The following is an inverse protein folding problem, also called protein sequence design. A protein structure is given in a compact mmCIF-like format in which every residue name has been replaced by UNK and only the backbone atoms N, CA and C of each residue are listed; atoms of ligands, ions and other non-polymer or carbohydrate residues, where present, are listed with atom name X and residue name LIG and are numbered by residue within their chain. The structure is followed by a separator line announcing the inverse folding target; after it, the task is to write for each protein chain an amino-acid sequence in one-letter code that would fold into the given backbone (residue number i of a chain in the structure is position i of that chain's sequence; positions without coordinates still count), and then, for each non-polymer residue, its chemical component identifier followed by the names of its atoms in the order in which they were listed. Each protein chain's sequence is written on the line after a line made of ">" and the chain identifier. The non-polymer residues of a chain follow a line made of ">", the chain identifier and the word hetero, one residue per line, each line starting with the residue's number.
data_IF_996422243159
#
_entry.id   IF_996422243159
#
_cell.length_a   1.000
_cell.length_b   1.000
_cell.length_c   1.000
_cell.angle_alpha   90.00
_cell.angle_beta   90.00
_cell.angle_gamma   90.00
#
_symmetry.space_group_name_H-M   'P 1'
#
loop_
_entity.id
_entity.type
_entity.pdbx_description
1 polymer ?
#
# COMPACT_ATOMS: atom_id res chain seq x y z
N UNK A 1 -35.28 58.30 43.35
CA UNK A 1 -34.57 58.66 41.97
C UNK A 1 -33.70 57.33 41.20
N UNK A 2 -33.08 56.64 42.21
CA UNK A 2 -31.79 55.83 41.82
C UNK A 2 -32.54 54.49 41.43
N UNK A 3 -33.93 54.24 41.86
CA UNK A 3 -33.96 52.55 41.36
C UNK A 3 -34.71 52.15 40.31
N UNK A 4 -34.60 53.62 39.01
CA UNK A 4 -35.32 53.08 37.70
C UNK A 4 -34.08 53.10 36.82
N UNK A 5 -32.69 53.43 37.42
CA UNK A 5 -31.77 53.26 36.21
C UNK A 5 -31.13 51.60 35.97
N UNK A 6 -31.27 51.26 37.25
CA UNK A 6 -31.33 49.58 37.13
C UNK A 6 -31.62 48.62 36.39
N UNK A 7 -32.93 49.03 35.69
CA UNK A 7 -33.74 48.32 35.19
C UNK A 7 -33.79 48.19 33.48
N UNK A 8 -32.64 49.25 33.04
CA UNK A 8 -32.48 49.26 31.68
C UNK A 8 -30.91 48.86 31.30
N UNK A 9 -30.33 48.22 31.96
CA UNK A 9 -28.70 47.12 31.07
C UNK A 9 -29.09 46.09 31.91
N UNK A 10 -29.85 45.30 31.01
CA UNK A 10 -30.04 43.65 30.85
C UNK A 10 -28.45 43.23 30.43
N UNK A 11 -27.61 43.11 30.97
CA UNK A 11 -26.31 42.76 30.85
C UNK A 11 -25.87 41.16 30.09
N UNK A 12 -27.27 40.31 29.62
CA UNK A 12 -27.33 39.12 29.84
C UNK A 12 -27.30 38.38 28.11
N UNK A 13 -27.47 39.56 27.00
CA UNK A 13 -26.75 39.34 25.72
C UNK A 13 -25.67 39.26 25.63
N UNK A 14 -24.56 40.12 26.08
CA UNK A 14 -22.99 40.13 25.80
C UNK A 14 -22.68 38.77 26.24
N UNK A 15 -22.81 38.65 27.96
CA UNK A 15 -22.40 37.15 28.07
C UNK A 15 -23.08 36.04 27.32
N UNK A 16 -23.85 35.83 26.85
CA UNK A 16 -24.72 34.97 25.98
C UNK A 16 -23.28 34.83 24.68
N UNK A 17 -23.28 35.98 23.92
CA UNK A 17 -22.39 36.20 22.81
C UNK A 17 -20.69 35.74 23.34
N UNK A 18 -20.39 36.23 24.31
CA UNK A 18 -18.80 35.76 24.75
C UNK A 18 -18.60 34.36 25.08
N UNK A 19 -19.88 33.80 25.76
CA UNK A 19 -19.96 32.30 26.21
C UNK A 19 -19.85 31.38 24.38
N UNK A 20 -20.82 31.98 24.04
CA UNK A 20 -21.02 30.98 22.40
C UNK A 20 -19.01 31.41 21.86
N UNK A 21 -18.65 32.38 21.80
CA UNK A 21 -17.33 32.81 20.89
C UNK A 21 -16.18 31.64 21.64
N UNK A 22 -16.43 31.46 22.89
CA UNK A 22 -15.51 30.28 23.85
C UNK A 22 -15.74 29.30 23.35
N UNK A 23 -17.11 28.42 23.45
CA UNK A 23 -17.49 27.46 22.97
C UNK A 23 -17.33 26.93 21.67
N UNK A 24 -17.00 28.05 20.78
CA UNK A 24 -16.88 27.86 18.93
C UNK A 24 -15.76 27.54 19.13
N UNK A 25 -14.61 28.53 19.68
CA UNK A 25 -13.62 28.61 20.08
C UNK A 25 -13.01 27.31 20.73
N UNK A 26 -13.64 26.80 21.80
CA UNK A 26 -13.06 24.92 22.06
C UNK A 26 -13.47 23.91 21.43
N UNK A 27 -14.20 23.84 20.22
CA UNK A 27 -14.86 23.22 19.08
C UNK A 27 -14.06 23.43 18.65
N UNK A 28 -13.48 24.46 17.31
CA UNK A 28 -12.43 24.55 16.64
C UNK A 28 -10.88 23.77 17.11
N UNK A 29 -11.09 23.97 18.45
CA UNK A 29 -9.35 23.31 18.80
C UNK A 29 -9.00 22.09 18.93
N UNK A 30 -11.03 21.57 19.78
CA UNK A 30 -10.90 20.25 19.48
C UNK A 30 -11.34 19.34 18.22
N UNK A 31 -11.72 20.19 17.01
CA UNK A 31 -12.03 19.31 15.93
C UNK A 31 -10.53 19.74 15.60
N UNK A 32 -9.40 20.55 15.66
CA UNK A 32 -8.28 20.70 14.68
C UNK A 32 -7.27 19.67 15.76
N UNK A 33 -7.20 19.47 16.97
CA UNK A 33 -6.83 18.31 17.73
C UNK A 33 -7.34 17.05 17.38
N UNK A 34 -8.31 16.75 16.98
CA UNK A 34 -9.03 15.10 16.26
C UNK A 34 -8.00 15.60 15.40
N UNK A 35 -8.11 15.99 14.19
CA UNK A 35 -7.67 16.33 12.70
C UNK A 35 -6.28 15.82 12.66
N UNK A 36 -5.81 16.35 13.69
CA UNK A 36 -3.99 16.56 13.91
C UNK A 36 -3.72 14.43 14.38
N UNK A 37 -4.59 14.46 15.69
CA UNK A 37 -4.35 12.86 16.00
C UNK A 37 -4.75 11.76 14.92
N UNK A 38 -5.48 12.48 14.22
CA UNK A 38 -6.44 11.47 12.89
C UNK A 38 -4.84 11.12 12.28
N UNK A 39 -4.34 12.01 11.89
CA UNK A 39 -3.67 12.45 10.79
C UNK A 39 -1.63 11.77 11.51
N UNK A 40 -2.10 11.85 12.70
CA UNK A 40 -0.66 11.08 12.97
C UNK A 40 -0.62 9.74 13.43
N UNK A 41 -1.99 9.04 13.60
CA UNK A 41 -2.62 7.14 13.88
C UNK A 41 -2.77 7.06 12.49
N UNK A 42 -3.26 8.04 11.71
CA UNK A 42 -3.23 7.32 10.31
C UNK A 42 -2.47 8.25 9.29
N UNK A 43 -1.15 7.18 9.29
CA UNK A 43 0.56 7.97 8.51
C UNK A 43 0.03 8.31 7.00
N UNK A 44 -1.11 8.47 6.51
CA UNK A 44 -1.76 8.44 4.86
C UNK A 44 -1.84 9.95 5.02
N UNK A 45 -1.82 10.85 4.47
CA UNK A 45 -2.28 11.69 3.09
C UNK A 45 -3.39 11.36 2.95
N UNK A 46 -4.34 11.96 3.46
CA UNK A 46 -5.72 12.19 3.57
C UNK A 46 -6.24 12.47 1.47
N UNK A 47 -6.51 10.76 1.35
CA UNK A 47 -6.19 10.61 0.04
C UNK A 47 -8.12 11.80 -0.71
N UNK A 48 -8.22 12.96 -0.93
CA UNK A 48 -8.91 13.58 -1.65
C UNK A 48 -8.47 13.61 -3.07
N UNK A 49 -8.52 12.50 -3.23
CA UNK A 49 -8.46 12.11 -4.94
C UNK A 49 -7.97 11.05 -4.68
N UNK A 50 -8.85 10.15 -4.64
CA UNK A 50 -9.25 8.56 -4.58
C UNK A 50 -8.93 8.81 -6.57
N UNK A 51 -7.52 8.73 -6.99
CA UNK A 51 -7.32 8.26 -8.28
C UNK A 51 -7.52 6.64 -8.12
N UNK A 52 -8.47 6.69 -9.30
CA UNK A 52 -9.10 5.62 -9.93
C UNK A 52 -8.37 4.86 -10.12
N UNK A 53 -7.36 3.90 -9.15
CA UNK A 53 -6.81 2.88 -9.74
C UNK A 53 -7.51 1.36 -10.62
N UNK A 54 -7.08 1.47 -11.92
CA UNK A 54 -7.48 0.07 -12.53
C UNK A 54 -6.90 -0.89 -11.80
N UNK A 55 -7.80 -0.83 -10.32
CA UNK A 55 -7.41 -2.09 -9.04
C UNK A 55 -7.52 -3.78 -10.07
N UNK A 56 -7.11 -4.30 -10.51
CA UNK A 56 -7.46 -5.48 -11.40
C UNK A 56 -6.72 -6.54 -10.49
N UNK A 57 -7.70 -7.47 -10.09
CA UNK A 57 -6.97 -8.30 -9.05
C UNK A 57 -6.22 -9.40 -9.79
N UNK A 58 -5.11 -9.84 -9.41
CA UNK A 58 -4.26 -10.41 -9.96
C UNK A 58 -3.21 -10.40 -10.53
N UNK A 59 -2.10 -10.74 -11.17
CA UNK A 59 -0.78 -10.79 -11.53
C UNK A 59 -0.28 -10.10 -12.88
N UNK A 60 0.07 -8.81 -12.53
CA UNK A 60 0.76 -8.07 -13.82
C UNK A 60 1.73 -7.65 -13.90
N UNK A 61 2.50 -7.61 -15.69
CA UNK A 61 3.80 -7.36 -15.59
C UNK A 61 4.13 -6.11 -16.00
N UNK A 62 5.47 -5.32 -15.19
CA UNK A 62 5.38 -4.24 -15.83
C UNK A 62 6.72 -4.34 -16.35
N UNK A 63 6.87 -4.07 -17.55
CA UNK A 63 7.70 -4.01 -18.50
C UNK A 63 8.93 -2.69 -18.28
N UNK A 64 10.52 -2.80 -18.08
CA UNK A 64 11.01 -1.44 -17.98
C UNK A 64 11.02 -0.66 -18.83
N UNK A 65 10.08 0.74 -18.65
CA UNK A 65 10.01 2.06 -18.76
C UNK A 65 9.00 2.99 -18.47
N UNK A 66 8.24 2.50 -17.76
CA UNK A 66 7.88 3.99 -16.66
C UNK A 66 8.89 3.13 -15.05
N UNK A 67 9.51 4.56 -14.54
CA UNK A 67 9.45 4.34 -13.68
C UNK A 67 9.29 3.61 -12.18
N UNK A 68 9.18 2.44 -11.73
CA UNK A 68 8.89 1.25 -11.08
C UNK A 68 8.65 2.58 -9.83
N UNK A 69 9.92 3.13 -9.49
CA UNK A 69 9.21 4.23 -8.30
C UNK A 69 8.25 5.08 -8.02
N UNK A 70 7.84 5.75 -9.02
CA UNK A 70 6.84 6.51 -9.30
C UNK A 70 5.53 6.12 -9.17
N UNK A 71 5.35 4.66 -9.71
CA UNK A 71 4.05 3.67 -8.99
C UNK A 71 4.28 3.36 -7.64
N UNK A 72 5.07 2.96 -6.90
CA UNK A 72 5.23 2.52 -5.31
C UNK A 72 4.50 3.85 -4.70
N UNK A 73 5.32 4.91 -5.14
CA UNK A 73 4.63 5.57 -4.45
C UNK A 73 2.98 6.06 -4.23
N UNK A 74 2.44 5.35 -5.13
CA UNK A 74 0.71 6.03 -5.30
C UNK A 74 0.40 4.71 -5.49
N UNK A 75 0.52 3.45 -4.45
CA UNK A 75 -0.12 1.88 -4.25
C UNK A 75 -0.28 2.07 -2.62
N UNK A 76 -1.73 1.61 -2.68
CA UNK A 76 -1.80 1.26 -1.30
C UNK A 76 -1.35 1.57 0.08
N UNK A 77 -1.47 1.68 1.46
CA UNK A 77 -0.48 1.72 2.37
C UNK A 77 -0.37 0.24 2.74
N UNK A 78 -1.64 -0.84 2.48
CA UNK A 78 -0.84 -2.19 2.95
C UNK A 78 -0.73 -2.79 1.73
N UNK A 79 0.84 -2.98 1.53
CA UNK A 79 2.23 -3.99 0.65
C UNK A 79 2.88 -5.00 1.28
N UNK A 80 3.10 -5.70 0.57
CA UNK A 80 3.98 -6.28 0.83
C UNK A 80 5.17 -6.92 -0.21
N UNK A 81 6.30 -6.31 0.08
CA UNK A 81 7.66 -6.41 -1.15
C UNK A 81 8.43 -7.78 -0.89
N UNK A 82 8.08 -8.46 -1.98
CA UNK A 82 9.49 -9.43 -1.98
C UNK A 82 10.83 -9.08 -3.11
N UNK A 83 11.70 -8.39 -2.59
CA UNK A 83 12.79 -8.01 -3.84
C UNK A 83 13.99 -8.66 -3.55
N UNK A 84 15.06 -8.96 -4.21
CA UNK A 84 16.33 -9.14 -4.33
C UNK A 84 17.23 -8.06 -3.87
N UNK A 85 16.57 -6.71 -3.74
CA UNK A 85 17.48 -5.13 -2.91
C UNK A 85 16.30 -4.44 -2.24
N UNK A 86 16.08 -5.14 -0.98
CA UNK A 86 15.59 -4.20 -0.17
C UNK A 86 16.13 -2.73 0.44
N UNK A 87 17.36 -2.19 -0.32
CA UNK A 87 17.60 -1.35 -0.12
C UNK A 87 16.86 -0.19 -0.75
N UNK A 88 16.12 -0.51 -2.64
CA UNK A 88 15.13 0.04 -3.19
C UNK A 88 14.02 0.67 -1.80
N UNK A 89 13.83 -0.04 -1.37
CA UNK A 89 12.56 -0.09 -0.56
C UNK A 89 12.63 0.23 1.30
N UNK A 90 13.63 1.18 0.87
CA UNK A 90 13.99 1.22 2.83
C UNK A 90 12.81 2.96 3.13
N UNK A 91 12.15 2.09 4.29
CA UNK A 91 11.35 3.19 4.41
C UNK A 91 9.45 2.42 4.61
N UNK A 92 9.44 1.47 3.65
CA UNK A 92 8.62 0.30 3.86
C UNK A 92 8.71 -0.65 4.89
N UNK A 93 7.18 -1.16 5.11
CA UNK A 93 6.92 -1.57 6.60
C UNK A 93 7.23 -3.83 6.06
N UNK A 94 6.95 -3.56 5.08
CA UNK A 94 6.47 -5.14 5.08
C UNK A 94 7.35 -5.41 3.79
N UNK A 95 9.10 -5.98 3.70
CA UNK A 95 9.71 -5.96 3.31
C UNK A 95 10.46 -7.34 3.46
N UNK A 96 10.51 -8.34 2.34
CA UNK A 96 11.37 -9.45 2.53
C UNK A 96 12.39 -9.34 1.22
N UNK A 97 13.70 -9.91 1.84
CA UNK A 97 14.92 -9.60 1.03
C UNK A 97 14.67 -11.41 0.41
N UNK A 98 14.88 -11.33 -0.82
CA UNK A 98 15.21 -12.71 -1.50
C UNK A 98 16.68 -13.45 -1.48
N UNK A 99 17.36 -13.60 -0.78
CA UNK A 99 18.82 -13.69 -0.48
C UNK A 99 19.06 -15.21 -0.35
N UNK A 100 20.34 -16.11 -0.37
CA UNK A 100 20.79 -17.35 0.37
C UNK A 100 21.46 -16.88 1.47
N UNK A 101 21.53 -15.89 2.12
CA UNK A 101 21.61 -15.42 3.43
C UNK A 101 20.34 -15.33 4.45
N UNK A 102 20.66 -16.31 5.89
CA UNK A 102 20.06 -16.43 6.97
C UNK A 102 19.82 -15.28 7.66
N UNK A 103 18.54 -14.12 7.71
CA UNK A 103 18.73 -13.10 7.86
C UNK A 103 17.65 -12.54 8.48
N UNK A 104 16.97 -11.81 9.06
CA UNK A 104 15.59 -11.46 9.81
C UNK A 104 15.05 -10.86 8.72
N UNK A 105 13.63 -11.17 7.95
CA UNK A 105 12.82 -11.10 6.93
C UNK A 105 13.56 -11.52 5.79
N UNK A 106 14.54 -12.59 5.39
CA UNK A 106 15.07 -13.42 4.33
C UNK A 106 14.32 -14.14 3.92
N UNK A 107 13.83 -14.67 2.66
CA UNK A 107 13.58 -15.83 2.31
C UNK A 107 14.75 -16.65 0.83
N UNK A 108 15.37 -17.69 0.95
CA UNK A 108 15.76 -18.11 -0.01
C UNK A 108 15.58 -18.16 -1.05
N UNK A 109 15.67 -17.99 -2.70
CA UNK A 109 15.14 -17.73 -3.90
C UNK A 109 14.97 -19.11 -3.96
N UNK A 110 15.52 -20.62 -3.60
CA UNK A 110 15.10 -21.46 -3.83
C UNK A 110 13.78 -22.07 -3.18
N UNK A 111 13.05 -21.24 -2.18
CA UNK A 111 12.14 -21.70 -1.57
C UNK A 111 10.70 -20.82 -1.87
N UNK A 112 10.20 -21.55 -3.28
CA UNK A 112 9.36 -20.82 -3.52
C UNK A 112 8.11 -20.98 -2.87
N UNK A 113 8.18 -22.02 -1.78
CA UNK A 113 6.57 -22.82 -0.92
C UNK A 113 6.78 -21.28 -0.08
N UNK A 114 7.68 -21.12 0.59
CA UNK A 114 7.71 -20.07 1.48
C UNK A 114 7.80 -18.82 1.23
N UNK A 115 8.09 -18.17 0.04
CA UNK A 115 7.66 -17.33 -0.96
C UNK A 115 5.83 -17.16 -1.09
N UNK A 116 5.31 -18.20 -1.24
CA UNK A 116 4.22 -18.47 -1.91
C UNK A 116 3.31 -18.33 -0.81
N UNK A 117 3.99 -18.62 0.49
CA UNK A 117 3.12 -19.50 1.53
C UNK A 117 3.04 -17.61 2.43
N UNK A 118 4.33 -16.79 2.28
CA UNK A 118 4.23 -15.41 2.88
C UNK A 118 3.32 -14.45 2.09
N UNK A 119 3.56 -14.59 0.58
CA UNK A 119 2.70 -13.96 -0.30
C UNK A 119 0.78 -14.61 0.24
N UNK A 120 0.40 -15.50 0.51
CA UNK A 120 -0.78 -15.93 0.45
C UNK A 120 -1.07 -15.36 1.94
N UNK A 121 -0.70 -15.94 2.71
CA UNK A 121 -0.79 -15.08 3.90
C UNK A 121 -0.90 -13.63 4.36
N UNK A 122 0.02 -13.25 3.39
CA UNK A 122 -0.33 -11.47 3.41
C UNK A 122 -2.04 -11.45 2.46
N UNK A 123 -2.35 -11.74 1.36
CA UNK A 123 -3.58 -12.15 0.73
C UNK A 123 -4.47 -12.11 1.67
N UNK A 124 -4.85 -12.49 2.29
CA UNK A 124 -5.65 -13.75 3.70
C UNK A 124 -6.16 -13.23 4.76
N UNK A 125 -4.27 -11.81 4.84
CA UNK A 125 -4.84 -10.99 6.14
C UNK A 125 -6.05 -9.93 6.87
N UNK A 126 -6.38 -9.66 5.94
CA UNK A 126 -7.49 -8.79 5.65
C UNK A 126 -8.45 -8.31 4.60
N UNK A 127 -9.57 -7.98 4.50
CA UNK A 127 -10.41 -7.54 3.59
C UNK A 127 -9.90 -6.35 2.04
N UNK A 128 -9.12 -5.73 2.99
CA UNK A 128 -8.61 -4.29 2.27
C UNK A 128 -8.11 -4.86 1.15
N UNK A 129 -8.20 -3.69 0.35
CA UNK A 129 -7.05 -3.40 -1.22
C UNK A 129 -5.47 -3.65 -0.29
N UNK A 130 -5.11 -5.26 -1.45
CA UNK A 130 -3.69 -5.38 -1.40
C UNK A 130 -2.64 -5.03 -2.11
N UNK A 131 -1.69 -4.98 -2.18
CA UNK A 131 -0.76 -4.88 -3.38
C UNK A 131 0.56 -5.47 -2.57
N UNK A 132 0.92 -6.65 -3.68
CA UNK A 132 2.35 -7.34 -3.74
C UNK A 132 3.25 -7.29 -4.58
N UNK A 133 4.18 -6.66 -4.50
CA UNK A 133 5.67 -6.15 -5.56
C UNK A 133 6.49 -7.58 -5.28
N UNK A 134 6.59 -8.22 -6.06
CA UNK A 134 7.34 -9.35 -6.63
C UNK A 134 8.71 -9.14 -7.55
N UNK A 135 9.82 -8.40 -7.14
CA UNK A 135 11.07 -7.94 -7.58
C UNK A 135 12.02 -8.88 -7.32
N UNK A 136 12.61 -8.93 -8.84
CA UNK A 136 13.89 -10.11 -8.92
C UNK A 136 13.38 -11.47 -9.28
N UNK A 137 12.28 -11.35 -10.30
CA UNK A 137 11.74 -13.10 -11.15
C UNK A 137 12.92 -13.30 -11.75
N UNK A 138 13.50 -12.75 -11.93
CA UNK A 138 14.97 -13.18 -13.14
C UNK A 138 15.76 -14.32 -12.39
N UNK A 139 16.06 -13.75 -10.85
CA UNK A 139 16.98 -14.11 -10.10
C UNK A 139 16.37 -15.83 -9.92
N UNK A 140 14.83 -15.30 -9.54
CA UNK A 140 14.01 -16.91 -9.09
C UNK A 140 14.21 -17.63 -10.22
N UNK A 141 14.06 -17.45 -11.72
CA UNK A 141 14.15 -17.82 -12.35
C UNK A 141 15.20 -18.95 -12.87
N UNK A 142 16.46 -17.91 -12.37
CA UNK A 142 18.14 -18.37 -12.58
C UNK A 142 17.99 -20.21 -11.62
N UNK A 143 17.78 -19.47 -10.61
CA UNK A 143 17.90 -20.21 -9.24
C UNK A 143 16.66 -21.65 -9.55
N UNK A 144 15.89 -21.27 -10.18
CA UNK A 144 14.54 -22.49 -9.84
C UNK A 144 14.31 -23.43 -11.21
N UNK A 145 14.61 -22.48 -12.42
CA UNK A 145 14.07 -22.64 -13.98
C UNK A 145 13.13 -21.99 -14.16
N UNK A 146 12.67 -21.09 -15.42
CA UNK A 146 11.34 -20.88 -15.51
C UNK A 146 9.98 -21.64 -15.32
N UNK A 147 9.96 -22.97 -15.99
CA UNK A 147 8.71 -23.39 -15.40
C UNK A 147 8.32 -23.65 -14.06
N UNK A 148 8.87 -24.06 -13.19
CA UNK A 148 8.66 -23.78 -12.18
C UNK A 148 8.41 -22.15 -11.58
N UNK A 149 9.02 -21.13 -11.78
CA UNK A 149 8.58 -19.91 -11.21
C UNK A 149 7.61 -19.47 -12.06
N UNK A 150 6.99 -19.92 -13.30
CA UNK A 150 5.79 -19.87 -14.27
C UNK A 150 4.31 -20.45 -13.08
N UNK A 151 4.85 -21.47 -13.23
CA UNK A 151 3.20 -22.13 -12.30
C UNK A 151 3.31 -21.51 -11.26
N UNK A 152 4.50 -21.09 -10.61
CA UNK A 152 4.07 -20.68 -9.18
C UNK A 152 3.82 -18.98 -9.26
N UNK A 153 3.66 -18.26 -10.39
CA UNK A 153 2.99 -17.31 -10.12
C UNK A 153 1.70 -17.53 -11.25
N UNK A 154 1.16 -18.56 -11.66
CA UNK A 154 -0.01 -19.05 -11.70
C UNK A 154 -0.63 -19.40 -10.78
N UNK A 155 -0.36 -20.06 -9.82
CA UNK A 155 -0.66 -19.99 -8.35
C UNK A 155 -0.88 -18.53 -7.65
N UNK A 156 -0.10 -17.59 -7.47
CA UNK A 156 -0.11 -16.50 -6.89
C UNK A 156 -1.36 -15.84 -7.59
N UNK A 157 -1.41 -15.86 -8.81
CA UNK A 157 -2.40 -14.96 -9.53
C UNK A 157 -3.83 -15.98 -9.42
N UNK A 158 -4.10 -17.03 -9.52
CA UNK A 158 -5.25 -17.72 -9.10
C UNK A 158 -5.81 -16.87 -7.43
N UNK A 159 -5.10 -17.07 -6.59
CA UNK A 159 -4.96 -16.77 -5.21
C UNK A 159 -5.48 -15.24 -5.28
N UNK A 160 -4.54 -14.42 -5.68
CA UNK A 160 -4.88 -12.69 -5.95
C UNK A 160 -6.30 -12.47 -6.66
N UNK A 161 -6.31 -13.48 -7.40
CA UNK A 161 -7.86 -13.26 -8.02
C UNK A 161 -9.29 -13.29 -7.11
N UNK A 162 -8.69 -14.34 -6.15
CA UNK A 162 -10.02 -14.95 -5.32
C UNK A 162 -10.11 -14.10 -4.15
N UNK A 163 -8.39 -13.25 -3.89
CA UNK A 163 -8.42 -12.78 -2.45
C UNK A 163 -8.51 -10.78 -2.99
N UNK A 164 -9.13 -10.68 -3.73
CA UNK A 164 -8.85 -9.06 -4.68
C UNK A 164 -7.75 -8.17 -4.29
N UNK A 165 -6.58 -8.85 -4.25
CA UNK A 165 -5.00 -8.63 -4.07
C UNK A 165 -4.25 -8.17 -5.68
N UNK A 166 -3.76 -7.04 -5.64
CA UNK A 166 -2.90 -6.59 -7.02
C UNK A 166 -1.64 -7.27 -7.09
N UNK A 167 -1.29 -7.97 -7.60
CA UNK A 167 0.24 -8.37 -7.88
C UNK A 167 0.94 -7.49 -8.82
N UNK A 168 1.98 -7.09 -8.84
CA UNK A 168 2.98 -5.99 -9.55
C UNK A 168 4.48 -6.95 -9.70
N UNK A 169 4.51 -7.76 -10.93
CA UNK A 169 5.83 -8.49 -11.22
C UNK A 169 6.84 -7.52 -12.45
N UNK A 170 7.56 -6.66 -11.50
CA UNK A 170 8.83 -5.91 -12.73
C UNK A 170 9.78 -6.73 -13.11
N UNK A 171 9.53 -6.73 -14.51
CA UNK A 171 10.28 -7.46 -15.63
C UNK A 171 11.13 -6.93 -16.63
N UNK A 172 12.69 -7.22 -16.37
CA UNK A 172 13.59 -6.81 -17.48
C UNK A 172 13.07 -7.46 -18.49
N UNK A 173 13.19 -6.93 -20.10
CA UNK A 173 12.84 -8.06 -21.01
C UNK A 173 14.18 -8.43 -21.50
N UNK A 174 15.49 -7.85 -20.83
CA UNK A 174 16.90 -8.54 -21.71
C UNK A 174 17.31 -9.40 -20.90
N UNK A 175 16.52 -9.86 -19.65
CA UNK A 175 17.12 -11.29 -19.09
C UNK A 175 15.97 -12.34 -19.10
N UNK A 176 15.18 -12.55 -19.70
CA UNK A 176 14.27 -13.97 -20.30
C UNK A 176 14.47 -13.71 -21.40
N UNK A 177 13.89 -15.18 -22.13
CA UNK A 177 14.14 -15.45 -23.80
C UNK A 177 12.55 -14.95 -23.83
N UNK A 178 13.17 -14.56 -25.53
CA UNK A 178 11.67 -14.28 -26.00
C UNK A 178 10.44 -15.06 -25.77
N UNK A 179 10.68 -16.45 -25.90
CA UNK A 179 9.46 -17.32 -25.93
C UNK A 179 9.22 -17.55 -24.34
N UNK A 180 9.67 -16.99 -23.28
CA UNK A 180 9.42 -16.95 -21.46
C UNK A 180 8.46 -15.63 -21.78
N UNK A 181 8.87 -14.55 -22.13
CA UNK A 181 7.94 -13.34 -22.19
C UNK A 181 7.03 -13.55 -23.17
N UNK A 182 7.34 -14.00 -23.88
CA UNK A 182 5.53 -14.63 -24.78
C UNK A 182 4.85 -15.39 -23.58
N UNK A 183 4.96 -16.30 -23.25
CA UNK A 183 4.25 -17.04 -22.23
C UNK A 183 3.93 -16.30 -21.16
N UNK A 184 4.50 -15.48 -20.77
CA UNK A 184 4.01 -14.85 -19.25
C UNK A 184 2.98 -13.76 -20.09
N UNK A 185 3.12 -12.91 -21.04
CA UNK A 185 2.20 -12.11 -21.73
C UNK A 185 1.34 -12.49 -22.14
N UNK A 186 1.13 -13.82 -22.48
CA UNK A 186 -0.16 -14.72 -22.80
C UNK A 186 -1.06 -14.89 -21.48
N UNK A 187 -0.21 -15.09 -20.35
CA UNK A 187 -1.20 -15.81 -19.30
C UNK A 187 -1.11 -14.21 -18.05
N UNK A 188 -0.55 -13.25 -18.06
CA UNK A 188 -0.57 -12.44 -17.56
C UNK A 188 -0.67 -10.81 -17.98
N UNK A 189 -1.34 -10.21 -17.70
CA UNK A 189 -1.49 -8.46 -18.16
C UNK A 189 -0.45 -7.73 -18.15
N UNK A 190 0.17 -6.73 -19.14
CA UNK A 190 0.38 -6.14 -18.64
C UNK A 190 0.12 -4.68 -18.01
N UNK A 191 0.61 -3.88 -16.83
CA UNK A 191 0.12 -3.02 -16.14
C UNK A 191 0.37 -1.55 -16.30
#
# INVERSE_FOLDING_TARGET
>A
MLVALFRIYNPRPYFFVILNLLIVGAFLTYAYGWYKLLSLTVGAKIPWGLKEYSFVPGVHLIFENTSFTKITDVLPPFKLILTRDPWKFRGENNVYWITKMTTNRSIQPTDLEKLGYIASTFMNASSDKKVIIIDGIEYLVIENGFERVFKWLTVIHDIARTTNTLVLVPIKKEALKEREIALLKREFREY
#
